data_IF_336744280852
#
_entry.id   IF_336744280852
#
_cell.length_a   1.000
_cell.length_b   1.000
_cell.length_c   1.000
_cell.angle_alpha   90.00
_cell.angle_beta   90.00
_cell.angle_gamma   90.00
#
_symmetry.space_group_name_H-M   'P 1'
#
loop_
_entity.id
_entity.type
_entity.pdbx_description
1 polymer ?
#
# COMPACT_ATOMS: atom_id res chain seq x y z
N UNK A 1 -10.45 -11.10 -21.64
CA UNK A 1 -9.46 -10.86 -20.78
C UNK A 1 -8.03 -11.25 -21.71
N UNK A 2 -8.08 -12.70 -21.98
CA UNK A 2 -6.51 -12.90 -22.15
C UNK A 2 -6.05 -12.15 -23.04
N UNK A 3 -6.93 -11.74 -24.68
CA UNK A 3 -5.72 -10.71 -25.24
C UNK A 3 -5.77 -9.95 -24.60
N UNK A 4 -6.32 -8.94 -24.19
CA UNK A 4 -6.01 -7.85 -23.19
C UNK A 4 -4.49 -8.10 -21.95
N UNK A 5 -4.61 -9.37 -21.60
CA UNK A 5 -3.65 -9.86 -20.44
C UNK A 5 -2.00 -9.71 -22.06
N UNK A 6 -2.46 -10.34 -22.57
CA UNK A 6 -1.05 -10.58 -23.71
C UNK A 6 -0.76 -9.50 -24.47
N UNK A 7 -2.12 -7.99 -24.40
CA UNK A 7 -1.05 -7.11 -24.83
C UNK A 7 -0.57 -6.19 -23.69
N UNK A 8 -0.68 -6.15 -22.42
CA UNK A 8 -0.20 -6.02 -21.27
C UNK A 8 0.97 -6.16 -20.90
N UNK A 9 0.67 -7.78 -21.15
CA UNK A 9 2.32 -8.33 -21.20
C UNK A 9 3.22 -8.12 -21.85
N UNK A 10 2.75 -8.09 -23.09
CA UNK A 10 3.62 -7.39 -24.21
C UNK A 10 4.42 -6.15 -23.99
N UNK A 11 3.83 -5.63 -23.05
CA UNK A 11 5.03 -4.08 -22.61
C UNK A 11 5.39 -4.91 -21.42
N UNK A 12 5.60 -5.86 -20.91
CA UNK A 12 6.58 -5.95 -20.02
C UNK A 12 6.02 -5.84 -18.70
N UNK A 13 4.45 -5.35 -18.20
CA UNK A 13 3.57 -5.08 -17.40
C UNK A 13 2.36 -6.41 -17.01
N UNK A 14 2.36 -6.30 -15.91
CA UNK A 14 1.69 -6.98 -15.09
C UNK A 14 0.12 -6.73 -14.82
N UNK A 15 -1.19 -7.84 -15.27
CA UNK A 15 -2.33 -7.26 -15.23
C UNK A 15 -3.18 -8.11 -13.85
N UNK A 16 -3.76 -7.29 -12.97
CA UNK A 16 -4.24 -8.21 -12.02
C UNK A 16 -6.08 -7.94 -12.22
N UNK A 17 -6.99 -8.35 -11.42
CA UNK A 17 -8.41 -8.69 -11.49
C UNK A 17 -9.30 -8.48 -9.99
N UNK A 18 -9.70 -7.69 -10.07
CA UNK A 18 -10.67 -7.66 -9.01
C UNK A 18 -11.93 -8.23 -8.64
N UNK A 19 -12.41 -9.22 -7.63
CA UNK A 19 -13.21 -10.35 -6.99
C UNK A 19 -13.35 -9.95 -5.40
N UNK A 20 -14.39 -10.65 -4.93
CA UNK A 20 -14.82 -11.45 -3.62
C UNK A 20 -15.56 -12.18 -3.78
N UNK A 21 -15.59 -12.81 -2.20
CA UNK A 21 -16.01 -13.70 -2.14
C UNK A 21 -17.72 -13.82 -1.67
N UNK A 22 -18.54 -12.19 -1.58
CA UNK A 22 -20.19 -12.49 -1.97
C UNK A 22 -20.47 -12.74 -3.48
N UNK A 23 -21.72 -12.74 -3.45
CA UNK A 23 -22.73 -12.89 -5.11
C UNK A 23 -22.42 -11.79 -5.57
N UNK A 24 -21.92 -10.21 -4.81
CA UNK A 24 -21.98 -9.39 -6.12
C UNK A 24 -20.35 -8.56 -5.23
N UNK A 25 -19.96 -7.75 -6.10
CA UNK A 25 -18.68 -7.06 -5.86
C UNK A 25 -18.66 -5.40 -5.19
N UNK A 26 -18.31 -4.67 -4.69
CA UNK A 26 -18.82 -3.28 -4.46
C UNK A 26 -18.59 -2.32 -6.02
N UNK A 27 -18.10 -3.16 -6.67
CA UNK A 27 -17.91 -2.80 -8.41
C UNK A 27 -19.05 -2.79 -9.01
N UNK A 28 -20.00 -3.54 -8.50
CA UNK A 28 -21.21 -4.52 -9.22
C UNK A 28 -21.32 -5.15 -10.34
N UNK A 29 -19.92 -5.98 -10.09
CA UNK A 29 -19.99 -7.28 -10.41
C UNK A 29 -19.92 -8.57 -10.29
N UNK A 30 -19.94 -9.34 -10.67
CA UNK A 30 -20.00 -10.81 -10.07
C UNK A 30 -18.74 -11.11 -9.09
N UNK A 31 -19.05 -11.66 -7.90
CA UNK A 31 -18.00 -12.16 -6.70
C UNK A 31 -17.85 -13.53 -7.35
N UNK A 32 -16.66 -14.14 -6.90
CA UNK A 32 -16.76 -15.87 -6.64
C UNK A 32 -17.91 -16.83 -5.95
N UNK A 33 -19.11 -16.47 -5.44
CA UNK A 33 -20.20 -17.11 -4.78
C UNK A 33 -21.97 -16.94 -5.84
N UNK A 34 -22.35 -17.85 -5.43
CA UNK A 34 -23.70 -17.92 -5.75
C UNK A 34 -25.33 -18.24 -4.94
N UNK A 35 -26.46 -17.80 -5.30
CA UNK A 35 -27.39 -18.21 -4.58
C UNK A 35 -27.70 -19.21 -5.42
N UNK A 36 -26.86 -19.70 -6.32
CA UNK A 36 -27.84 -20.84 -7.38
C UNK A 36 -26.98 -21.60 -7.91
N UNK A 37 -26.95 -22.78 -7.62
CA UNK A 37 -26.11 -23.73 -7.93
C UNK A 37 -25.17 -23.89 -9.33
N UNK A 38 -26.08 -23.52 -10.56
CA UNK A 38 -25.90 -23.26 -11.81
C UNK A 38 -25.13 -21.89 -12.28
N UNK A 39 -24.69 -21.34 -11.29
CA UNK A 39 -24.20 -19.53 -11.37
C UNK A 39 -24.83 -19.21 -12.01
N UNK A 40 -26.15 -18.97 -12.18
CA UNK A 40 -26.87 -17.65 -12.93
C UNK A 40 -26.88 -16.60 -12.51
N UNK A 41 -27.34 -15.39 -12.25
CA UNK A 41 -27.01 -14.63 -12.08
C UNK A 41 -28.26 -12.88 -12.75
N UNK A 42 -29.49 -13.68 -12.99
CA UNK A 42 -30.80 -12.90 -13.58
C UNK A 42 -30.95 -11.66 -13.03
N UNK A 43 -30.33 -11.20 -11.78
CA UNK A 43 -30.40 -9.97 -11.08
C UNK A 43 -29.07 -9.31 -11.58
N UNK A 44 -28.30 -9.32 -12.26
CA UNK A 44 -27.11 -8.84 -12.65
C UNK A 44 -27.85 -7.93 -14.05
N UNK A 45 -28.06 -9.03 -14.94
CA UNK A 45 -28.65 -8.34 -16.68
C UNK A 45 -30.01 -6.90 -15.92
N UNK A 46 -30.38 -7.65 -15.02
CA UNK A 46 -31.78 -6.22 -14.39
C UNK A 46 -31.13 -5.15 -14.07
N UNK A 47 -30.24 -5.13 -13.49
CA UNK A 47 -29.43 -3.47 -13.16
C UNK A 47 -28.50 -3.14 -13.71
N UNK A 48 -27.93 -4.35 -14.65
CA UNK A 48 -26.97 -3.66 -15.39
C UNK A 48 -26.66 -2.30 -16.24
N UNK A 49 -27.92 -1.90 -16.49
CA UNK A 49 -28.35 -0.91 -16.98
C UNK A 49 -28.34 0.71 -16.23
N UNK A 50 -28.57 0.46 -14.93
CA UNK A 50 -29.09 1.23 -13.66
C UNK A 50 -27.56 1.64 -13.13
N UNK A 51 -26.50 1.89 -13.86
CA UNK A 51 -24.91 2.41 -13.34
C UNK A 51 -24.60 1.73 -12.10
N UNK A 52 -24.49 0.46 -12.26
CA UNK A 52 -23.42 -0.43 -11.40
C UNK A 52 -24.07 -0.09 -9.93
N UNK A 53 -24.75 0.86 -9.66
CA UNK A 53 -25.29 0.43 -8.10
C UNK A 53 -26.48 -0.11 -7.51
N UNK A 54 -26.30 -1.42 -7.52
CA UNK A 54 -27.56 -2.11 -7.06
C UNK A 54 -27.67 -1.87 -5.49
N UNK A 55 -28.71 -1.36 -4.98
CA UNK A 55 -29.03 -0.77 -3.96
C UNK A 55 -30.21 -1.89 -3.84
N UNK A 56 -30.26 -2.30 -2.50
CA UNK A 56 -31.22 -3.27 -2.02
C UNK A 56 -32.77 -2.52 -1.98
N UNK A 57 -33.44 -2.30 -2.87
CA UNK A 57 -34.75 -1.74 -2.61
C UNK A 57 -35.66 -1.96 -1.09
N UNK A 58 -35.53 -2.82 -0.63
CA UNK A 58 -35.91 -3.38 0.50
C UNK A 58 -35.34 -3.17 1.99
N UNK A 59 -34.08 -2.84 1.74
CA UNK A 59 -33.36 -2.65 3.36
C UNK A 59 -33.01 -1.28 3.14
N UNK A 60 -32.59 -0.47 2.20
CA UNK A 60 -31.92 0.75 2.31
C UNK A 60 -30.62 0.82 3.25
N UNK A 61 -30.13 -0.19 3.39
CA UNK A 61 -28.65 0.31 3.49
C UNK A 61 -27.48 0.30 2.15
N UNK A 62 -26.80 1.05 2.77
CA UNK A 62 -25.82 0.65 1.30
C UNK A 62 -24.69 -0.62 0.74
N UNK A 63 -25.45 -1.50 1.39
CA UNK A 63 -25.07 -3.01 1.39
C UNK A 63 -26.61 -3.41 0.63
N UNK A 64 -26.77 -3.87 -0.94
CA UNK A 64 -27.71 -4.45 -1.38
C UNK A 64 -27.35 -5.90 -0.92
N UNK A 65 -28.22 -6.60 -1.33
CA UNK A 65 -28.59 -8.26 -1.34
C UNK A 65 -27.44 -8.72 -1.49
N UNK A 66 -26.73 -8.57 -2.45
CA UNK A 66 -25.68 -8.82 -3.29
C UNK A 66 -24.18 -8.99 -2.32
N UNK A 67 -24.20 -8.43 -1.15
CA UNK A 67 -23.18 -7.97 -0.35
C UNK A 67 -23.26 -9.38 0.84
N UNK A 68 -23.46 -10.40 0.77
CA UNK A 68 -23.82 -11.94 1.67
C UNK A 68 -22.97 -12.68 0.30
N UNK A 69 -22.13 -13.65 1.16
CA UNK A 69 -21.68 -15.00 1.12
C UNK A 69 -23.01 -15.78 0.60
N UNK A 70 -22.77 -16.16 -0.59
CA UNK A 70 -23.65 -17.47 -1.51
C UNK A 70 -23.53 -18.70 -1.15
N UNK A 71 -24.66 -19.53 -1.38
CA UNK A 71 -24.50 -21.00 -0.70
C UNK A 71 -23.70 -21.55 -1.72
N UNK A 72 -23.55 -21.72 -2.84
CA UNK A 72 -22.25 -21.99 -3.56
C UNK A 72 -21.20 -21.60 -4.01
N UNK A 73 -20.43 -22.25 -4.01
CA UNK A 73 -18.67 -21.43 -4.57
C UNK A 73 -18.30 -21.75 -5.72
N UNK A 74 -17.73 -20.67 -6.42
CA UNK A 74 -17.44 -20.81 -7.94
C UNK A 74 -15.53 -20.53 -7.77
N UNK A 75 -15.16 -19.93 -6.46
CA UNK A 75 -13.60 -19.77 -6.37
C UNK A 75 -13.08 -20.92 -7.43
N UNK A 76 -12.87 -22.24 -7.15
CA UNK A 76 -12.28 -22.67 -8.55
C UNK A 76 -12.32 -22.24 -10.31
N UNK A 77 -13.63 -22.35 -10.29
CA UNK A 77 -14.30 -22.23 -11.73
C UNK A 77 -13.36 -20.17 -12.10
N UNK A 78 -13.20 -19.66 -11.55
CA UNK A 78 -12.79 -18.60 -11.38
C UNK A 78 -11.48 -18.11 -11.61
N UNK A 79 -11.10 -19.12 -10.47
CA UNK A 79 -9.15 -19.49 -10.88
C UNK A 79 -8.65 -19.76 -11.58
N UNK A 80 -9.20 -20.96 -12.34
CA UNK A 80 -9.27 -21.45 -13.52
C UNK A 80 -9.15 -20.83 -15.07
N UNK A 81 -10.30 -19.76 -14.68
CA UNK A 81 -10.48 -18.67 -15.95
C UNK A 81 -9.41 -17.47 -15.36
N UNK A 82 -9.26 -17.21 -14.37
CA UNK A 82 -7.89 -16.22 -14.37
C UNK A 82 -6.55 -16.42 -14.52
N UNK A 83 -6.09 -18.61 -14.32
CA UNK A 83 -5.13 -18.58 -14.85
C UNK A 83 -5.18 -18.67 -16.17
N UNK A 84 -6.29 -19.17 -16.71
CA UNK A 84 -6.21 -19.06 -18.56
C UNK A 84 -6.20 -17.89 -18.94
N UNK A 85 -6.45 -16.43 -18.78
CA UNK A 85 -6.34 -15.24 -18.77
C UNK A 85 -4.76 -14.64 -18.29
N UNK A 86 -4.30 -15.56 -17.63
CA UNK A 86 -2.87 -15.38 -17.13
C UNK A 86 -2.72 -14.33 -16.39
N UNK A 87 -3.82 -13.74 -15.42
CA UNK A 87 -3.77 -12.85 -14.25
C UNK A 87 -2.28 -13.28 -13.38
N UNK A 88 -2.08 -11.62 -12.97
CA UNK A 88 -0.64 -11.99 -11.98
C UNK A 88 -1.58 -11.76 -10.65
N UNK A 89 -2.26 -10.94 -10.48
CA UNK A 89 -2.68 -10.03 -9.17
C UNK A 89 -3.78 -10.12 -9.25
N UNK A 90 -4.36 -10.99 -7.81
CA UNK A 90 -5.96 -10.51 -7.43
C UNK A 90 -6.54 -9.80 -6.15
N UNK A 91 -6.65 -8.69 -6.21
CA UNK A 91 -7.56 -8.01 -5.14
C UNK A 91 -9.04 -8.41 -4.73
N UNK A 92 -9.10 -9.01 -3.58
CA UNK A 92 -10.09 -10.40 -3.41
C UNK A 92 -10.63 -9.18 -1.81
N UNK A 93 -11.71 -8.76 -1.88
CA UNK A 93 -12.66 -7.73 -1.26
C UNK A 93 -13.84 -7.56 -0.86
N UNK A 94 -13.56 -7.63 0.79
CA UNK A 94 -15.14 -7.70 1.32
C UNK A 94 -14.95 -7.32 2.63
N UNK A 95 -15.79 -7.40 3.24
CA UNK A 95 -15.91 -6.60 5.02
C UNK A 95 -16.80 -7.58 5.68
N UNK A 96 -16.65 -7.70 6.80
CA UNK A 96 -15.09 -8.13 6.86
C UNK A 96 -14.63 -9.47 6.56
N UNK A 97 -13.07 -9.24 6.26
CA UNK A 97 -12.42 -10.64 5.83
C UNK A 97 -12.49 -11.65 7.30
N UNK A 98 -12.44 -12.77 6.05
CA UNK A 98 -12.35 -14.03 7.13
C UNK A 98 -11.67 -14.94 6.58
N UNK A 99 -11.33 -15.72 7.83
CA UNK A 99 -10.35 -17.07 7.13
C UNK A 99 -10.60 -17.81 6.38
N UNK A 100 -12.25 -18.30 6.80
CA UNK A 100 -12.56 -19.48 6.05
C UNK A 100 -12.20 -19.15 4.52
N UNK A 101 -12.98 -17.79 3.93
CA UNK A 101 -12.70 -17.39 2.21
C UNK A 101 -11.41 -16.90 2.23
N UNK A 102 -10.66 -16.08 2.54
CA UNK A 102 -9.56 -16.26 2.64
C UNK A 102 -8.62 -17.27 1.76
N UNK A 103 -8.35 -18.59 3.30
CA UNK A 103 -8.31 -19.97 3.14
C UNK A 103 -8.71 -20.16 2.23
N UNK A 104 -9.90 -20.64 1.47
CA UNK A 104 -10.29 -21.47 0.29
C UNK A 104 -9.73 -20.63 -1.33
N UNK A 105 -9.57 -19.71 -1.53
CA UNK A 105 -8.73 -18.44 -2.36
C UNK A 105 -7.44 -18.23 -2.41
N UNK A 106 -7.12 -19.09 -1.34
CA UNK A 106 -5.79 -18.89 -1.41
C UNK A 106 -5.09 -20.47 -1.78
N UNK A 107 -5.75 -21.54 -1.23
CA UNK A 107 -5.81 -22.92 -1.37
C UNK A 107 -5.99 -23.14 -2.72
N UNK A 108 -7.32 -22.45 -3.87
CA UNK A 108 -7.60 -22.47 -5.12
C UNK A 108 -6.43 -21.73 -5.93
N UNK A 109 -6.05 -20.46 -5.75
CA UNK A 109 -4.91 -20.18 -6.48
C UNK A 109 -3.07 -20.48 -6.26
N UNK A 110 -3.04 -21.42 -5.14
CA UNK A 110 -2.09 -22.02 -5.13
C UNK A 110 -2.29 -24.01 -5.18
N UNK A 111 -3.16 -24.08 -6.47
CA UNK A 111 -3.34 -25.44 -6.41
C UNK A 111 -2.74 -25.05 -8.20
N UNK A 112 -3.01 -23.85 -8.90
CA UNK A 112 -2.19 -23.59 -10.13
C UNK A 112 -0.91 -23.73 -10.06
N UNK A 113 -0.13 -23.55 -11.15
CA UNK A 113 1.56 -23.86 -11.33
C UNK A 113 1.83 -22.12 -11.34
N UNK A 114 0.98 -20.85 -11.26
CA UNK A 114 1.04 -19.83 -11.76
C UNK A 114 1.15 -18.85 -10.33
N UNK A 115 2.23 -17.98 -10.45
CA UNK A 115 2.48 -17.08 -9.41
C UNK A 115 1.25 -15.82 -9.67
N UNK A 116 0.38 -15.61 -8.56
CA UNK A 116 -0.78 -14.59 -8.47
C UNK A 116 -0.32 -13.91 -7.15
N UNK A 117 0.01 -12.42 -7.12
CA UNK A 117 -0.09 -11.47 -5.54
C UNK A 117 -1.73 -11.75 -5.51
N UNK A 118 -1.49 -12.19 -4.21
CA UNK A 118 -3.11 -12.03 -3.37
C UNK A 118 -3.06 -11.19 -2.68
N UNK A 119 -4.12 -9.71 -2.58
CA UNK A 119 -4.32 -9.17 -1.88
C UNK A 119 -5.26 -9.09 -1.43
N UNK A 120 -5.53 -8.93 0.17
CA UNK A 120 -7.08 -8.48 0.27
C UNK A 120 -7.17 -6.99 0.64
N UNK A 121 -8.74 -6.39 0.61
CA UNK A 121 -8.92 -5.52 0.48
C UNK A 121 -10.17 -5.73 1.66
N UNK A 122 -9.67 -3.99 2.82
CA UNK A 122 -11.10 -3.33 3.52
C UNK A 122 -11.03 -3.88 4.42
N UNK A 123 -9.96 -3.42 5.16
CA UNK A 123 -9.69 -3.56 6.89
C UNK A 123 -9.70 -5.11 7.54
N UNK A 124 -8.57 -5.93 6.88
CA UNK A 124 -8.17 -7.69 7.25
C UNK A 124 -8.30 -7.11 8.75
N UNK A 125 -9.27 -8.00 9.75
CA UNK A 125 -9.18 -8.36 11.07
C UNK A 125 -7.73 -8.40 11.67
N UNK A 126 -7.13 -7.71 13.17
CA UNK A 126 -5.84 -7.76 13.44
C UNK A 126 -5.78 -9.15 14.56
N UNK A 127 -6.90 -9.76 15.04
CA UNK A 127 -7.18 -10.72 15.91
C UNK A 127 -6.53 -11.83 14.53
N UNK A 128 -7.05 -11.89 13.41
CA UNK A 128 -5.87 -13.24 12.52
C UNK A 128 -4.84 -12.69 11.87
N UNK A 129 -4.36 -11.89 12.05
CA UNK A 129 -2.66 -11.46 11.37
C UNK A 129 -2.06 -12.54 10.90
N UNK A 130 -1.71 -13.42 11.92
CA UNK A 130 -0.97 -14.35 11.47
C UNK A 130 -1.43 -15.43 10.55
N UNK A 131 -2.79 -15.45 10.18
CA UNK A 131 -3.71 -15.91 9.30
C UNK A 131 -3.10 -15.26 8.20
N UNK A 132 -2.96 -13.25 8.05
CA UNK A 132 -2.89 -12.84 6.53
C UNK A 132 -1.27 -13.03 6.44
N UNK A 133 -0.52 -13.21 7.40
CA UNK A 133 0.94 -13.35 7.09
C UNK A 133 0.84 -14.72 6.21
N UNK A 134 0.48 -16.07 6.36
CA UNK A 134 0.88 -17.11 5.59
C UNK A 134 -0.33 -16.93 4.14
N UNK A 135 -0.95 -16.43 4.16
CA UNK A 135 -2.11 -16.70 2.99
C UNK A 135 -2.32 -15.38 2.01
N UNK A 136 -1.92 -14.37 2.07
CA UNK A 136 -1.99 -13.58 1.64
C UNK A 136 -0.83 -12.97 1.58
N UNK A 137 -0.28 -12.35 0.12
CA UNK A 137 1.08 -11.41 0.25
C UNK A 137 0.60 -9.68 0.48
N UNK A 138 -0.56 -9.46 0.14
CA UNK A 138 -1.00 -8.28 0.73
C UNK A 138 -2.44 -8.22 1.49
N UNK A 139 -2.46 -7.04 2.45
CA UNK A 139 -3.61 -7.13 3.17
C UNK A 139 -4.10 -5.58 3.55
N UNK A 140 -5.08 -4.81 3.36
CA UNK A 140 -5.50 -3.69 3.56
C UNK A 140 -5.96 -4.16 5.17
N UNK A 141 -4.89 -2.78 6.03
CA UNK A 141 -5.04 -2.48 7.59
C UNK A 141 -6.13 -1.67 7.93
N UNK A 142 -6.75 -1.48 7.10
CA UNK A 142 -7.47 0.20 7.38
C UNK A 142 -8.67 0.16 6.19
N UNK A 143 -9.57 0.97 6.71
CA UNK A 143 -10.94 1.12 5.69
C UNK A 143 -10.21 2.37 4.70
N UNK A 144 -10.91 2.82 3.48
CA UNK A 144 -10.67 3.65 2.43
C UNK A 144 -9.71 4.97 3.03
N UNK A 145 -8.52 5.26 2.50
CA UNK A 145 -8.02 6.61 2.01
C UNK A 145 -8.71 7.45 1.83
N UNK A 146 -8.77 8.86 1.82
CA UNK A 146 -8.99 9.86 1.04
C UNK A 146 -7.51 10.60 1.37
N UNK A 147 -7.34 11.92 0.34
CA UNK A 147 -6.97 12.71 -0.07
C UNK A 147 -6.95 13.85 1.02
N UNK A 148 -6.88 13.83 2.09
CA UNK A 148 -7.17 14.65 3.47
C UNK A 148 -6.15 14.22 4.66
N UNK A 149 -5.63 15.67 5.20
CA UNK A 149 -4.50 15.27 5.92
C UNK A 149 -5.13 14.25 7.24
N UNK A 150 -5.93 14.60 8.23
CA UNK A 150 -6.19 14.27 8.57
C UNK A 150 -6.80 12.43 8.82
N UNK A 151 -7.42 12.18 7.42
CA UNK A 151 -7.61 10.57 7.00
C UNK A 151 -6.40 9.81 6.80
N UNK A 152 -5.54 10.62 5.91
CA UNK A 152 -3.87 9.90 5.44
C UNK A 152 -3.35 9.98 6.60
N UNK A 153 -2.50 10.69 7.25
CA UNK A 153 -2.01 10.68 8.65
C UNK A 153 -2.45 9.54 9.85
N UNK A 154 -4.33 8.96 9.73
CA UNK A 154 -4.69 8.41 11.02
C UNK A 154 -4.16 7.28 10.57
N UNK A 155 -4.33 6.84 9.44
CA UNK A 155 -3.73 5.46 8.64
C UNK A 155 -2.69 5.31 8.56
N UNK A 156 -1.65 6.02 7.91
CA UNK A 156 -0.17 5.96 8.15
C UNK A 156 0.35 6.00 9.41
N UNK A 157 0.11 6.78 10.77
CA UNK A 157 1.13 6.46 11.43
C UNK A 157 0.38 5.38 12.36
N UNK A 158 -0.88 4.89 12.32
CA UNK A 158 -1.19 3.98 12.90
C UNK A 158 -0.94 2.19 12.39
N UNK A 159 0.47 2.13 11.98
CA UNK A 159 0.62 0.89 11.11
C UNK A 159 2.10 0.09 12.18
N UNK A 160 2.03 0.57 13.47
CA UNK A 160 3.28 0.07 14.12
C UNK A 160 3.12 -1.25 14.45
N UNK A 161 2.11 -1.11 14.88
CA UNK A 161 1.41 -2.85 15.25
C UNK A 161 1.95 -3.77 14.16
N UNK A 162 1.76 -3.80 12.85
CA UNK A 162 1.75 -4.55 12.11
C UNK A 162 3.30 -5.04 11.56
N UNK A 163 3.96 -4.21 12.32
CA UNK A 163 5.38 -4.23 12.06
C UNK A 163 6.06 -5.82 12.06
N UNK A 164 5.39 -6.46 13.34
CA UNK A 164 5.41 -8.00 13.24
C UNK A 164 5.31 -8.89 12.76
N UNK A 165 4.45 -8.59 11.29
CA UNK A 165 4.05 -9.40 10.41
C UNK A 165 4.38 -9.17 8.91
N UNK A 166 5.28 -8.05 8.66
CA UNK A 166 5.89 -6.99 7.63
C UNK A 166 6.83 -7.97 7.23
N UNK A 167 7.22 -8.35 6.55
CA UNK A 167 8.33 -9.25 5.71
C UNK A 167 8.22 -9.66 3.99
N UNK A 168 9.35 -10.32 3.14
CA UNK A 168 8.94 -10.88 1.87
C UNK A 168 8.39 -11.31 1.80
N UNK A 169 7.23 -11.06 0.55
CA UNK A 169 6.36 -11.63 0.31
C UNK A 169 5.32 -11.45 1.39
N UNK A 170 4.97 -10.82 2.33
CA UNK A 170 3.85 -10.37 2.95
C UNK A 170 3.73 -8.83 3.57
N UNK A 171 2.98 -8.13 3.08
CA UNK A 171 2.93 -6.85 3.21
C UNK A 171 1.73 -5.87 3.72
N UNK A 172 1.20 -5.62 5.00
CA UNK A 172 0.41 -4.51 5.29
C UNK A 172 -0.24 -3.73 4.70
N UNK A 173 -1.12 -3.30 4.08
CA UNK A 173 -1.35 -2.05 2.91
C UNK A 173 -2.08 -1.46 4.19
N UNK A 174 -1.86 0.27 4.37
CA UNK A 174 -2.28 1.34 4.51
C UNK A 174 -3.33 1.64 3.54
N UNK A 175 -3.54 1.57 2.55
CA UNK A 175 -4.12 1.57 1.22
C UNK A 175 -3.29 2.39 0.24
N UNK A 176 -3.86 2.91 -0.81
CA UNK A 176 -2.74 3.47 -2.24
C UNK A 176 -2.65 4.98 -1.59
N UNK A 177 -1.96 4.97 -2.85
CA UNK A 177 -0.94 6.41 -2.70
C UNK A 177 -2.28 7.83 -3.34
N UNK A 178 -2.89 8.77 -2.62
CA UNK A 178 -3.48 10.10 -2.96
C UNK A 178 -2.91 11.26 -3.52
N UNK A 179 -1.97 10.82 -4.15
CA UNK A 179 -1.35 12.34 -4.69
C UNK A 179 -1.91 12.18 -6.28
N UNK A 180 -1.47 14.14 -6.48
CA UNK A 180 -1.32 14.17 -7.89
C UNK A 180 -3.31 14.28 -8.22
N UNK A 181 -3.53 14.06 -9.59
CA UNK A 181 -5.20 13.99 -9.70
C UNK A 181 -5.72 12.71 -9.33
N UNK A 182 -6.77 12.75 -8.09
CA UNK A 182 -7.29 11.77 -7.90
C UNK A 182 -8.70 11.73 -7.34
N UNK A 183 -10.05 10.93 -7.25
CA UNK A 183 -10.89 10.34 -7.05
C UNK A 183 -11.23 9.37 -8.06
N UNK A 184 -12.78 9.07 -7.65
CA UNK A 184 -13.63 8.56 -8.77
C UNK A 184 -14.23 8.68 -9.66
N UNK A 185 -13.68 8.11 -10.78
CA UNK A 185 -14.44 8.31 -12.15
C UNK A 185 -14.14 9.53 -12.80
N UNK A 186 -15.82 10.32 -12.96
CA UNK A 186 -15.64 11.39 -14.03
C UNK A 186 -15.28 12.73 -12.89
N UNK A 187 -15.46 12.37 -11.45
CA UNK A 187 -15.15 13.60 -10.59
C UNK A 187 -13.64 13.79 -10.35
N UNK A 188 -12.50 13.77 -10.99
CA UNK A 188 -11.50 13.55 -10.78
C UNK A 188 -10.80 15.36 -10.74
N UNK A 189 -10.44 14.95 -9.31
CA UNK A 189 -9.81 16.74 -8.65
C UNK A 189 -8.41 16.58 -8.35
N UNK A 190 -7.62 17.57 -8.63
CA UNK A 190 -5.98 17.41 -7.60
C UNK A 190 -6.43 17.10 -6.25
N UNK A 191 -5.45 16.22 -5.40
CA UNK A 191 -5.15 16.35 -4.04
C UNK A 191 -5.63 17.24 -3.12
N UNK A 192 -5.75 17.26 -2.28
CA UNK A 192 -6.50 18.38 -1.18
C UNK A 192 -4.75 18.05 -0.48
N UNK A 193 -4.28 17.50 -0.66
CA UNK A 193 -3.05 17.11 0.41
C UNK A 193 -2.14 18.38 -0.10
N UNK A 194 -1.57 19.17 0.72
CA UNK A 194 -0.50 19.87 0.38
C UNK A 194 0.55 19.39 -0.13
N UNK A 195 1.93 20.22 -0.35
CA UNK A 195 3.12 19.05 -1.16
C UNK A 195 3.93 18.73 0.09
N UNK A 196 4.01 19.42 1.25
CA UNK A 196 4.83 18.80 2.42
C UNK A 196 3.49 17.87 3.24
N UNK A 197 2.56 17.69 3.05
CA UNK A 197 1.00 16.25 3.02
C UNK A 197 1.72 15.21 2.10
N UNK A 198 2.13 15.42 1.09
CA UNK A 198 2.54 14.71 -0.18
C UNK A 198 3.76 14.04 -0.12
N UNK A 199 4.66 14.71 0.35
CA UNK A 199 6.24 14.33 0.92
C UNK A 199 5.63 12.92 1.67
N UNK A 200 4.99 14.02 3.19
CA UNK A 200 4.73 12.89 4.28
C UNK A 200 4.12 12.03 3.77
N UNK A 201 3.14 11.75 3.20
CA UNK A 201 2.32 10.50 2.59
C UNK A 201 3.43 9.14 2.03
N UNK A 202 4.42 9.76 0.72
CA UNK A 202 4.66 8.48 0.16
C UNK A 202 6.44 8.25 1.15
N UNK A 203 6.89 8.86 1.60
CA UNK A 203 7.65 8.20 2.59
C UNK A 203 8.04 7.97 3.98
N UNK A 204 6.20 8.18 4.48
CA UNK A 204 5.69 7.07 5.72
C UNK A 204 5.55 6.41 4.95
N UNK A 205 4.95 5.58 4.00
CA UNK A 205 4.49 4.46 3.04
C UNK A 205 5.77 3.65 2.41
N UNK A 206 6.83 4.43 2.28
CA UNK A 206 8.25 4.09 2.01
C UNK A 206 8.90 3.09 3.18
N UNK A 207 8.84 4.02 4.01
CA UNK A 207 9.54 3.69 5.40
C UNK A 207 8.71 2.44 5.78
N UNK A 208 7.22 2.43 5.72
CA UNK A 208 6.58 0.87 6.25
C UNK A 208 6.61 0.06 5.39
N UNK A 209 7.70 0.07 4.38
CA UNK A 209 8.14 -0.68 3.11
C UNK A 209 5.91 -1.38 2.48
N UNK A 210 5.35 -0.68 2.61
CA UNK A 210 4.20 -0.46 2.04
C UNK A 210 3.75 -0.94 1.08
N UNK A 211 2.71 -1.90 0.01
CA UNK A 211 2.81 -1.70 -1.62
C UNK A 211 2.27 -0.24 -1.85
N UNK A 212 3.19 0.64 -2.76
CA UNK A 212 2.88 1.57 -3.06
C UNK A 212 1.88 1.83 -4.37
N UNK A 213 0.85 1.81 -4.04
CA UNK A 213 -0.15 1.13 -4.83
C UNK A 213 -1.19 3.05 -5.66
N UNK A 214 -0.54 3.02 -6.72
CA UNK A 214 -0.96 4.29 -7.08
C UNK A 214 -2.44 4.51 -7.74
N UNK A 215 -2.88 6.19 -6.47
CA UNK A 215 -4.26 6.03 -6.44
C UNK A 215 -4.75 7.27 -7.82
N UNK A 216 -3.93 7.85 -8.55
CA UNK A 216 -4.54 8.75 -9.43
C UNK A 216 -4.18 8.39 -10.97
N UNK A 217 -4.59 9.65 -11.70
CA UNK A 217 -4.54 9.60 -12.78
C UNK A 217 -3.59 9.63 -13.40
N UNK A 218 -2.81 8.83 -13.77
CA UNK A 218 -1.16 8.56 -14.35
C UNK A 218 -1.29 9.33 -16.13
N UNK A 219 -2.44 9.18 -16.92
CA UNK A 219 -2.65 10.24 -18.01
C UNK A 219 -2.51 11.95 -17.82
N UNK A 220 -2.32 12.29 -16.39
CA UNK A 220 -2.43 13.66 -15.79
C UNK A 220 -1.69 14.09 -15.14
N UNK A 221 -0.08 13.56 -15.16
CA UNK A 221 0.62 13.28 -14.12
C UNK A 221 1.36 14.99 -14.37
N UNK A 222 1.24 15.40 -13.58
CA UNK A 222 2.45 16.98 -13.21
C UNK A 222 4.08 16.88 -13.15
N UNK A 223 4.59 17.88 -13.41
CA UNK A 223 6.08 17.49 -12.97
C UNK A 223 6.22 17.06 -11.64
N UNK A 224 5.61 17.92 -10.69
CA UNK A 224 5.51 17.80 -9.13
C UNK A 224 4.91 16.20 -8.70
N UNK A 225 4.23 15.85 -9.05
CA UNK A 225 3.21 14.56 -9.07
C UNK A 225 4.21 13.24 -9.87
N UNK A 226 4.72 13.43 -10.89
CA UNK A 226 6.03 13.07 -11.47
C UNK A 226 6.94 12.50 -10.48
N UNK A 227 7.93 13.75 -10.25
CA UNK A 227 8.61 13.64 -9.44
C UNK A 227 8.84 12.89 -8.33
N UNK A 228 7.50 12.93 -7.57
CA UNK A 228 7.16 12.36 -6.42
C UNK A 228 7.55 10.71 -6.73
N UNK A 229 6.53 9.93 -7.84
CA UNK A 229 6.20 9.22 -7.78
C UNK A 229 7.47 8.15 -8.86
N UNK A 230 8.61 8.72 -9.05
CA UNK A 230 10.16 8.49 -9.65
C UNK A 230 11.16 9.07 -8.81
N UNK A 231 10.77 9.02 -8.04
CA UNK A 231 12.38 9.28 -6.78
C UNK A 231 13.03 7.99 -6.79
N UNK A 232 13.98 7.74 -7.28
CA UNK A 232 14.61 6.23 -6.70
C UNK A 232 15.32 6.07 -5.85
N UNK A 233 15.81 6.64 -5.26
CA UNK A 233 16.72 6.81 -3.88
C UNK A 233 14.74 6.22 -2.43
N UNK A 234 14.23 6.95 -2.67
CA UNK A 234 12.83 6.93 -2.01
C UNK A 234 12.12 5.41 -2.42
N UNK A 235 11.95 5.01 -3.21
CA UNK A 235 11.78 3.82 -4.09
C UNK A 235 12.65 3.13 -3.09
N UNK A 236 13.70 2.82 -3.59
CA UNK A 236 15.20 1.52 -2.98
C UNK A 236 14.52 1.75 -1.28
N UNK A 237 14.09 2.62 -0.44
CA UNK A 237 13.51 2.57 0.82
C UNK A 237 12.51 1.61 0.98
N UNK A 238 11.67 1.63 -0.26
CA UNK A 238 10.26 1.33 0.02
C UNK A 238 10.85 -0.61 -0.38
N UNK A 239 11.80 -0.64 -1.49
CA UNK A 239 12.07 -1.81 -1.80
C UNK A 239 13.03 -2.93 -1.50
N UNK A 240 13.58 -1.94 -0.37
CA UNK A 240 14.90 -2.48 0.53
C UNK A 240 14.45 -4.18 0.46
N UNK A 241 15.66 -5.46 0.30
CA UNK A 241 15.51 -6.41 -0.08
C UNK A 241 15.38 -6.68 1.80
N UNK A 242 15.52 -6.54 2.65
CA UNK A 242 15.27 -6.94 4.16
C UNK A 242 13.61 -7.06 4.40
N UNK A 243 13.12 -5.85 3.85
CA UNK A 243 11.56 -6.10 3.79
C UNK A 243 10.79 -5.89 5.12
N UNK A 244 11.55 -5.12 5.98
CA UNK A 244 11.40 -4.99 7.02
C UNK A 244 10.35 -3.39 7.07
N UNK A 245 9.55 -3.72 8.11
CA UNK A 245 8.86 -1.97 7.90
C UNK A 245 9.66 -1.66 9.51
N UNK A 246 9.61 0.40 8.80
CA UNK A 246 10.07 1.39 9.77
C UNK A 246 9.68 1.40 10.93
N UNK A 247 10.32 1.32 12.24
CA UNK A 247 9.77 1.22 13.70
C UNK A 247 9.62 2.69 14.46
N UNK A 248 8.96 2.96 15.02
CA UNK A 248 8.52 4.48 16.13
C UNK A 248 10.28 4.63 16.50
N UNK A 249 10.94 4.76 16.61
CA UNK A 249 11.58 5.41 17.73
C UNK A 249 11.08 6.20 18.56
N UNK A 250 10.62 7.21 18.11
CA UNK A 250 10.37 8.93 18.90
C UNK A 250 8.92 9.41 18.64
N UNK A 251 8.38 9.44 19.98
CA UNK A 251 7.16 10.51 19.80
C UNK A 251 7.47 11.87 20.66
N UNK A 252 7.46 13.40 20.41
CA UNK A 252 7.60 14.45 21.04
C UNK A 252 6.90 15.23 20.65
N UNK A 253 5.61 15.47 21.74
CA UNK A 253 4.72 17.02 20.88
C UNK A 253 4.49 16.14 19.38
N UNK A 254 4.69 16.89 18.58
CA UNK A 254 4.02 16.76 17.13
C UNK A 254 4.98 16.11 16.13
N UNK A 255 6.48 15.97 16.79
CA UNK A 255 7.02 15.49 15.96
C UNK A 255 7.38 13.19 16.34
N UNK A 256 7.26 13.06 15.10
CA UNK A 256 7.21 11.59 15.00
C UNK A 256 8.84 11.08 14.36
N UNK A 257 9.63 10.13 15.07
CA UNK A 257 10.43 9.81 14.17
C UNK A 257 10.42 8.12 14.16
N UNK A 258 10.15 7.69 13.20
CA UNK A 258 10.88 6.46 11.85
C UNK A 258 11.97 6.20 11.57
N UNK A 259 12.29 4.46 12.22
CA UNK A 259 13.81 4.55 11.77
C UNK A 259 13.78 2.95 11.02
N UNK A 260 14.36 2.28 9.97
CA UNK A 260 13.94 1.00 8.92
C UNK A 260 15.43 1.01 8.20
N UNK A 261 16.20 -0.30 9.15
CA UNK A 261 17.21 -1.00 8.78
C UNK A 261 17.48 -0.79 7.70
N UNK A 262 18.48 -1.06 6.57
CA UNK A 262 18.48 -1.35 5.49
C UNK A 262 19.09 -2.68 5.15
N UNK A 263 19.06 -3.30 3.99
CA UNK A 263 19.97 -4.38 3.66
C UNK A 263 21.75 -3.93 3.47
N UNK A 264 22.09 -2.83 2.87
CA UNK A 264 23.18 -2.48 2.70
C UNK A 264 24.02 -2.06 3.87
N UNK A 265 23.43 -1.87 5.29
CA UNK A 265 23.93 -1.61 6.49
C UNK A 265 23.56 -0.31 6.60
N UNK A 266 22.92 0.57 6.18
CA UNK A 266 22.61 1.94 6.25
C UNK A 266 20.99 2.13 6.91
N UNK A 267 20.46 3.07 7.50
CA UNK A 267 19.56 3.20 8.18
C UNK A 267 19.03 4.63 7.44
N UNK A 268 17.45 3.98 6.69
CA UNK A 268 16.42 5.44 6.30
C UNK A 268 15.96 5.75 7.62
N UNK A 269 15.74 6.97 7.87
CA UNK A 269 15.10 7.72 8.94
C UNK A 269 13.94 8.88 8.54
N UNK A 270 12.54 8.99 9.12
CA UNK A 270 11.67 9.81 8.61
C UNK A 270 11.81 10.64 10.03
N UNK A 271 12.25 11.84 9.78
CA UNK A 271 11.38 12.47 10.47
C UNK A 271 10.21 13.35 10.09
N UNK A 272 9.24 13.18 11.08
CA UNK A 272 7.75 13.65 10.66
C UNK A 272 7.15 14.98 11.86
N UNK A 273 6.60 15.67 11.37
CA UNK A 273 5.70 17.25 12.04
C UNK A 273 4.34 16.80 11.58
N UNK A 274 3.97 16.28 12.75
CA UNK A 274 2.30 15.99 12.41
C UNK A 274 1.31 17.61 13.26
N UNK A 275 2.06 18.73 13.49
CA UNK A 275 1.56 19.91 14.13
C UNK A 275 1.60 20.70 12.91
N UNK A 276 1.12 22.10 13.66
CA UNK A 276 0.87 22.69 12.30
C UNK A 276 1.16 24.19 12.20
N UNK A 277 2.86 23.86 12.70
CA UNK A 277 3.43 25.04 12.89
C UNK A 277 5.11 24.03 12.65
N UNK A 278 6.23 24.84 12.04
CA UNK A 278 7.76 24.56 12.12
C UNK A 278 8.01 23.96 13.31
N UNK A 279 8.73 22.39 13.76
CA UNK A 279 9.08 21.92 14.42
C UNK A 279 10.39 21.34 14.31
N UNK A 280 10.95 21.51 15.31
CA UNK A 280 12.41 21.02 15.33
C UNK A 280 12.78 19.78 15.65
N UNK A 281 13.11 18.93 15.31
CA UNK A 281 13.48 17.43 15.50
C UNK A 281 15.56 16.96 15.98
N UNK A 282 15.63 16.29 16.89
CA UNK A 282 16.34 15.62 17.02
C UNK A 282 16.71 13.98 16.87
N UNK A 283 17.72 13.91 16.45
CA UNK A 283 17.93 11.79 17.17
C UNK A 283 19.62 11.68 16.85
N UNK A 284 19.68 11.48 18.09
CA UNK A 284 21.14 10.67 18.42
C UNK A 284 20.98 9.64 17.74
N UNK A 285 22.53 9.05 17.53
CA UNK A 285 22.77 8.34 16.84
C UNK A 285 22.63 6.78 18.29
N UNK A 286 22.74 7.25 19.11
CA UNK A 286 22.54 5.90 20.50
C UNK A 286 21.31 5.47 20.32
N UNK A 287 20.20 6.51 19.82
CA UNK A 287 18.82 5.76 20.42
C UNK A 287 18.39 4.99 18.85
N UNK A 288 19.04 4.48 18.19
CA UNK A 288 18.98 3.81 16.45
C UNK A 288 20.26 2.91 16.89
N UNK A 289 21.46 2.73 17.67
CA UNK A 289 22.36 1.41 18.04
C UNK A 289 23.26 1.91 16.91
N UNK A 290 23.38 3.38 16.30
CA UNK A 290 24.60 3.83 15.53
C UNK A 290 25.87 4.20 16.16
N UNK A 291 26.90 3.89 15.94
CA UNK A 291 28.41 4.78 16.24
C UNK A 291 28.90 4.95 15.39
N UNK A 292 30.04 5.88 15.65
CA UNK A 292 30.61 6.91 14.77
C UNK A 292 30.04 7.88 13.67
N UNK A 293 30.97 8.28 12.98
CA UNK A 293 30.32 9.31 12.17
C UNK A 293 29.34 9.06 11.01
N UNK A 294 28.53 9.46 10.85
CA UNK A 294 27.45 9.55 9.57
C UNK A 294 27.41 10.30 8.82
N UNK A 295 27.43 10.00 7.47
CA UNK A 295 26.97 11.34 6.40
C UNK A 295 25.35 11.09 6.63
N UNK A 296 24.95 12.26 6.48
CA UNK A 296 23.26 12.08 6.30
C UNK A 296 22.86 12.82 4.97
N UNK A 297 22.51 11.58 3.53
CA UNK A 297 21.49 12.08 2.89
C UNK A 297 20.36 12.64 2.78
N UNK A 298 20.01 13.50 2.54
CA UNK A 298 18.39 13.82 2.25
C UNK A 298 17.43 13.12 1.37
N UNK A 299 16.61 12.29 1.13
CA UNK A 299 16.92 11.35 -0.16
C UNK A 299 15.66 11.99 -1.13
N UNK A 300 14.61 12.58 -0.77
CA UNK A 300 14.12 13.71 -1.59
C UNK A 300 14.74 14.83 -2.46
N UNK A 301 15.98 14.99 -1.77
CA UNK A 301 16.61 15.97 -2.73
C UNK A 301 17.81 16.07 -3.43
N UNK A 302 18.17 14.19 -2.77
CA UNK A 302 18.88 13.33 -3.36
C UNK A 302 20.53 13.98 -2.89
N UNK A 303 20.87 14.19 -2.04
CA UNK A 303 22.52 15.09 -1.71
C UNK A 303 22.13 15.16 0.05
N UNK A 304 23.72 14.75 0.03
CA UNK A 304 24.23 14.90 1.73
C UNK A 304 24.41 16.13 2.19
N UNK A 305 23.56 16.39 3.26
CA UNK A 305 23.34 18.03 3.88
C UNK A 305 23.76 17.99 5.16
N UNK A 306 24.47 16.93 5.55
CA UNK A 306 25.21 17.00 7.07
C UNK A 306 26.41 15.78 7.54
N UNK A 307 27.31 15.84 8.38
CA UNK A 307 28.34 14.60 8.66
C UNK A 307 28.39 14.99 10.10
N UNK A 308 28.22 14.04 10.67
CA UNK A 308 27.79 14.10 12.25
C UNK A 308 28.50 12.76 13.15
N UNK A 309 28.77 12.88 14.04
CA UNK A 309 29.54 11.86 15.05
C UNK A 309 28.28 11.31 16.22
N UNK A 310 27.43 12.18 16.12
CA UNK A 310 26.72 11.87 17.45
C UNK A 310 24.82 12.06 17.25
N UNK A 311 24.29 12.81 15.98
CA UNK A 311 23.12 13.53 16.16
C UNK A 311 22.97 14.09 14.77
N UNK A 312 21.94 14.29 14.55
CA UNK A 312 21.24 15.17 13.64
C UNK A 312 20.03 15.99 14.19
N UNK A 313 20.06 16.92 13.56
CA UNK A 313 19.08 17.72 14.11
C UNK A 313 18.22 18.62 12.44
N UNK A 314 17.18 19.21 12.50
CA UNK A 314 16.68 19.47 11.86
C UNK A 314 15.32 20.32 11.85
N UNK A 315 14.50 21.15 11.05
CA UNK A 315 13.37 21.99 11.15
C UNK A 315 12.62 21.35 10.41
N UNK A 316 11.52 20.84 10.54
CA UNK A 316 10.49 20.69 9.46
C UNK A 316 8.96 21.53 10.04
N UNK A 317 8.82 21.37 8.52
CA UNK A 317 7.47 21.93 8.09
C UNK A 317 6.36 21.74 8.47
N UNK A 318 4.82 22.61 8.74
CA UNK A 318 4.22 22.09 9.39
C UNK A 318 3.29 20.66 8.10
N UNK A 319 2.91 19.45 8.50
CA UNK A 319 2.28 18.43 8.27
C UNK A 319 3.95 17.72 7.47
N UNK A 320 5.12 18.04 7.25
CA UNK A 320 5.99 18.15 6.68
C UNK A 320 6.55 16.87 7.04
N UNK A 321 8.10 16.08 6.09
CA UNK A 321 9.00 15.58 6.39
C UNK A 321 10.44 15.42 6.63
N UNK A 322 11.22 15.18 7.23
CA UNK A 322 12.62 14.78 6.36
C UNK A 322 12.77 13.65 6.60
N UNK A 323 12.99 12.69 5.18
CA UNK A 323 13.47 11.45 5.18
C UNK A 323 14.89 11.66 4.75
N UNK A 324 15.31 11.31 5.65
CA UNK A 324 17.04 10.70 5.15
C UNK A 324 17.59 9.19 5.36
N UNK A 325 18.90 9.32 4.54
CA UNK A 325 19.49 7.80 4.93
C UNK A 325 20.69 8.30 5.51
N UNK A 326 21.28 7.29 6.21
CA UNK A 326 22.11 7.34 7.27
C UNK A 326 23.34 6.24 6.92
N UNK A 327 24.50 6.68 6.69
CA UNK A 327 25.90 5.84 6.14
C UNK A 327 26.62 6.04 6.74
N UNK A 328 27.60 5.02 7.47
CA UNK A 328 29.18 5.42 8.52
C UNK A 328 29.93 6.25 7.33
N UNK A 329 30.38 7.00 7.65
CA UNK A 329 31.62 7.89 7.26
C UNK A 329 32.09 7.38 6.16
N UNK A 330 32.34 6.09 6.28
CA UNK A 330 34.11 5.69 5.46
C UNK A 330 33.60 4.67 4.26
N UNK A 331 31.74 4.88 4.15
CA UNK A 331 31.68 3.70 3.21
C UNK A 331 31.17 4.11 1.55
N UNK A 332 31.63 5.23 1.21
CA UNK A 332 31.58 5.92 -0.07
C UNK A 332 32.66 6.03 -0.94
N UNK A 333 33.91 6.29 0.03
CA UNK A 333 35.00 6.31 -0.53
C UNK A 333 35.41 4.86 -1.57
N UNK A 334 34.84 4.04 -0.99
CA UNK A 334 35.44 2.33 -1.63
C UNK A 334 34.82 1.97 -2.89
N UNK A 335 33.54 2.91 -3.29
CA UNK A 335 32.46 2.73 -4.19
C UNK A 335 32.55 3.18 -5.46
N UNK A 336 33.32 4.24 -5.02
CA UNK A 336 33.84 5.17 -6.58
C UNK A 336 35.53 4.45 -7.39
N UNK A 337 36.11 3.91 -6.21
CA UNK A 337 37.50 3.48 -6.68
C UNK A 337 37.44 1.70 -7.53
N UNK A 338 35.99 1.53 -7.55
CA UNK A 338 35.50 0.70 -8.23
C UNK A 338 35.22 0.07 -9.50
N UNK A 339 35.48 1.46 -10.44
CA UNK A 339 34.87 1.70 -11.73
C UNK A 339 35.68 2.07 -12.85
#
# INVERSE_FOLDING_TARGET
MKALSDEIHSMGLKIGIYSGPWVGTYAGHLGSYSDNSDGTYDWVEKYANEHYRYVDPTKQTKHGVNYHHGKFSFVKNDVQQWMDWEMDYLKYDWNPNDVYHVKEMHDALRSHNRDVVFSLSNSAPWGDAVQWEKMANCWRTTGDIRDTWERMSSLGFNQTKWAAYTGPGHWPDPDMLVVGMVGWGPKLHYTRLTSDEQYTHISLWALLSSPLLIGCDMAQLDDFTLSLLTNDEVIEVNQDPLGKQGTLISEKGSVVIYAKPLEDGSMAIGFFNRGNSVAKATLTWKSVGIRGEQTVRDLWRQKDVAKSDTEFVTDIASHGVRLVKLYPGNSREQATSGK
#
